data_IF_058810128419
#
_entry.id   IF_058810128419
#
_cell.length_a   1.000
_cell.length_b   1.000
_cell.length_c   1.000
_cell.angle_alpha   90.00
_cell.angle_beta   90.00
_cell.angle_gamma   90.00
#
_symmetry.space_group_name_H-M   'P 1'
#
loop_
_entity.id
_entity.type
_entity.pdbx_description
1 polymer ?
#
# COMPACT_ATOMS: atom_id res chain seq x y z
N UNK A 1 33.93 -18.57 52.85
CA UNK A 1 34.87 -18.72 51.94
C UNK A 1 34.58 -17.87 50.61
N UNK A 2 34.72 -16.55 50.88
CA UNK A 2 35.05 -15.60 49.97
C UNK A 2 33.19 -14.69 49.04
N UNK A 3 32.43 -14.06 49.57
CA UNK A 3 33.26 -12.60 49.25
C UNK A 3 32.94 -11.63 47.91
N UNK A 4 32.94 -11.01 47.67
CA UNK A 4 32.56 -9.58 46.63
C UNK A 4 30.77 -10.13 45.59
N UNK A 5 30.57 -9.19 45.57
CA UNK A 5 29.98 -7.99 45.63
C UNK A 5 31.07 -6.88 44.32
N UNK A 6 29.92 -6.14 43.11
CA UNK A 6 30.47 -4.74 42.87
C UNK A 6 29.63 -5.26 41.14
N UNK A 7 28.22 -4.53 41.12
CA UNK A 7 27.81 -3.03 41.67
C UNK A 7 29.29 -2.23 40.47
N UNK A 8 28.09 -1.58 39.96
CA UNK A 8 28.58 -0.37 38.48
C UNK A 8 27.28 -0.69 37.38
N UNK A 9 26.10 -0.08 36.79
CA UNK A 9 26.37 1.54 37.18
C UNK A 9 26.42 2.14 36.34
N UNK A 10 25.81 2.93 35.19
CA UNK A 10 25.68 4.07 34.59
C UNK A 10 26.38 4.05 33.65
N UNK A 11 25.48 4.00 31.83
CA UNK A 11 25.20 4.69 30.87
C UNK A 11 26.27 5.76 30.20
N UNK A 12 25.17 6.90 29.16
CA UNK A 12 25.19 6.10 27.78
C UNK A 12 26.04 6.90 27.21
N UNK A 13 25.19 7.59 25.65
CA UNK A 13 26.18 8.19 24.60
C UNK A 13 26.84 7.52 23.28
N UNK A 14 25.82 7.08 21.86
CA UNK A 14 25.81 7.91 21.23
C UNK A 14 24.66 8.05 20.29
N UNK A 15 23.51 8.96 19.95
CA UNK A 15 22.88 9.48 18.94
C UNK A 15 23.75 10.13 17.27
N UNK A 16 23.71 9.02 16.35
CA UNK A 16 23.83 9.59 15.51
C UNK A 16 22.01 9.87 14.69
N UNK A 17 22.42 10.77 14.67
CA UNK A 17 21.04 11.20 13.03
C UNK A 17 21.66 10.72 11.94
N UNK A 18 20.95 9.86 11.17
CA UNK A 18 21.40 9.96 10.05
C UNK A 18 19.94 10.42 9.34
N UNK A 19 20.13 11.88 9.17
CA UNK A 19 18.92 12.17 8.36
C UNK A 19 18.58 11.92 7.31
N UNK A 20 17.42 12.19 6.60
CA UNK A 20 16.55 11.51 5.50
C UNK A 20 16.99 12.71 4.51
N UNK A 21 17.54 11.97 3.31
CA UNK A 21 17.88 12.36 2.27
C UNK A 21 16.76 11.93 1.19
N UNK A 22 15.57 11.82 1.07
CA UNK A 22 14.77 10.88 0.63
C UNK A 22 14.89 12.05 -1.17
N UNK A 23 15.91 11.19 -1.96
CA UNK A 23 16.04 11.88 -3.55
C UNK A 23 14.71 11.38 -4.16
N UNK A 24 13.97 11.79 -3.86
CA UNK A 24 12.65 11.81 -5.34
C UNK A 24 13.73 12.07 -6.22
N UNK A 25 14.08 11.38 -7.21
CA UNK A 25 14.63 11.33 -8.60
C UNK A 25 13.72 11.26 -9.58
N UNK A 26 12.61 12.10 -10.15
CA UNK A 26 11.59 12.47 -10.86
C UNK A 26 12.88 11.98 -12.00
N UNK A 27 12.69 10.66 -12.55
CA UNK A 27 13.45 10.31 -13.93
C UNK A 27 11.97 10.55 -15.04
N UNK A 28 11.84 11.10 -15.35
CA UNK A 28 11.18 11.83 -16.52
C UNK A 28 11.26 11.18 -17.66
N UNK A 29 11.60 9.58 -18.09
CA UNK A 29 11.61 9.01 -19.40
C UNK A 29 10.28 9.05 -19.71
N UNK A 30 9.79 9.74 -20.70
CA UNK A 30 8.74 9.50 -21.46
C UNK A 30 9.62 8.63 -22.86
N UNK A 31 9.64 7.84 -23.10
CA UNK A 31 10.19 7.53 -24.17
C UNK A 31 9.53 6.04 -24.55
N UNK A 32 9.42 6.27 -26.40
CA UNK A 32 8.18 6.26 -26.95
C UNK A 32 7.93 4.55 -27.24
N UNK A 33 7.83 3.77 -26.55
CA UNK A 33 7.83 2.19 -27.34
C UNK A 33 6.93 1.62 -27.09
N UNK A 34 5.83 1.65 -26.25
CA UNK A 34 4.80 0.73 -25.44
C UNK A 34 4.36 -0.08 -26.12
N UNK A 35 4.63 -0.71 -27.52
CA UNK A 35 4.07 -1.67 -28.08
C UNK A 35 4.66 -3.18 -28.30
N UNK A 36 5.86 -3.27 -27.88
CA UNK A 36 6.09 -4.85 -27.87
C UNK A 36 5.91 -5.84 -26.76
N UNK A 37 5.39 -5.19 -25.71
CA UNK A 37 5.42 -6.17 -24.18
C UNK A 37 4.40 -6.83 -24.37
N UNK A 38 2.97 -6.23 -24.97
CA UNK A 38 1.44 -7.04 -24.60
C UNK A 38 1.73 -8.62 -25.00
N UNK A 39 2.40 -8.22 -26.28
CA UNK A 39 2.44 -10.12 -26.98
C UNK A 39 3.67 -11.02 -26.58
N UNK A 40 4.33 -10.57 -25.98
CA UNK A 40 5.59 -10.99 -25.04
C UNK A 40 4.73 -11.58 -23.31
N UNK A 41 4.07 -10.99 -22.96
CA UNK A 41 3.10 -10.93 -21.65
C UNK A 41 2.29 -11.70 -22.54
N UNK A 42 1.19 -11.90 -23.05
CA UNK A 42 0.09 -12.85 -23.40
C UNK A 42 0.91 -13.67 -24.24
N UNK A 43 2.29 -14.21 -24.59
CA UNK A 43 3.15 -15.09 -24.41
C UNK A 43 3.26 -15.95 -23.31
N UNK A 44 3.80 -15.08 -22.47
CA UNK A 44 3.98 -15.50 -21.01
C UNK A 44 3.15 -16.18 -20.41
N UNK A 45 1.65 -15.51 -20.70
CA UNK A 45 0.40 -16.33 -19.98
C UNK A 45 0.17 -17.25 -20.82
N UNK A 46 0.25 -17.30 -22.17
CA UNK A 46 -0.26 -18.56 -22.96
C UNK A 46 0.50 -19.60 -21.92
N UNK A 47 2.00 -19.54 -22.08
CA UNK A 47 3.30 -21.09 -21.48
C UNK A 47 2.34 -21.02 -20.50
N UNK A 48 2.06 -19.87 -19.51
CA UNK A 48 1.50 -20.36 -17.79
C UNK A 48 0.30 -21.34 -17.80
N UNK A 49 -0.52 -21.26 -19.13
CA UNK A 49 -1.38 -21.12 -18.23
C UNK A 49 -1.69 -22.47 -19.47
N UNK A 50 -0.71 -22.94 -20.42
CA UNK A 50 -0.82 -24.43 -21.49
C UNK A 50 -1.67 -24.09 -22.35
N UNK A 51 -1.51 -22.65 -22.81
CA UNK A 51 -2.48 -22.65 -23.98
C UNK A 51 -1.86 -23.48 -25.06
N UNK A 52 0.18 -23.40 -25.47
CA UNK A 52 0.97 -23.97 -26.13
C UNK A 52 0.80 -25.27 -26.23
N UNK A 53 0.62 -25.76 -24.65
CA UNK A 53 0.90 -27.23 -24.56
C UNK A 53 0.08 -28.42 -25.87
N UNK A 54 -0.71 -27.72 -26.54
CA UNK A 54 -1.45 -28.92 -27.22
C UNK A 54 -0.79 -29.21 -28.39
N UNK A 55 -0.19 -29.01 -28.48
CA UNK A 55 1.02 -29.52 -29.79
C UNK A 55 1.87 -30.37 -29.40
N UNK A 56 2.65 -30.65 -27.70
CA UNK A 56 3.31 -31.28 -27.33
C UNK A 56 2.59 -32.13 -26.97
N UNK A 57 1.20 -32.54 -26.48
CA UNK A 57 -0.07 -33.32 -26.06
C UNK A 57 0.42 -34.51 -26.90
N UNK A 58 -0.30 -33.92 -28.66
CA UNK A 58 -0.06 -35.15 -29.30
C UNK A 58 1.46 -35.79 -29.32
N UNK A 59 2.69 -35.08 -29.23
CA UNK A 59 4.13 -36.01 -29.17
C UNK A 59 4.16 -36.79 -27.50
N UNK A 60 4.01 -36.46 -27.13
CA UNK A 60 3.57 -37.01 -25.85
C UNK A 60 2.86 -38.29 -25.40
N UNK A 61 1.57 -37.99 -26.18
CA UNK A 61 0.77 -39.38 -26.61
C UNK A 61 1.27 -40.43 -27.44
N UNK A 62 1.95 -39.80 -28.37
CA UNK A 62 2.51 -41.09 -29.39
C UNK A 62 3.96 -41.64 -28.56
N UNK A 63 4.18 -41.05 -27.84
CA UNK A 63 6.08 -41.46 -27.49
C UNK A 63 5.84 -41.44 -25.75
N UNK A 64 5.35 -42.00 -25.10
CA UNK A 64 4.95 -41.72 -23.37
C UNK A 64 6.81 -42.30 -22.72
N UNK A 65 7.81 -42.52 -23.75
CA UNK A 65 8.44 -43.44 -23.20
C UNK A 65 9.58 -41.88 -23.31
N UNK A 66 9.33 -41.47 -23.84
CA UNK A 66 10.95 -40.37 -23.55
C UNK A 66 10.01 -38.95 -22.84
N UNK A 67 9.57 -38.82 -22.28
CA UNK A 67 8.64 -38.10 -21.32
C UNK A 67 8.57 -38.46 -19.93
N UNK A 68 10.04 -38.46 -19.53
CA UNK A 68 9.91 -38.59 -18.28
C UNK A 68 9.05 -37.97 -16.75
N UNK A 69 8.35 -36.99 -16.99
CA UNK A 69 7.31 -35.50 -16.23
C UNK A 69 5.69 -36.43 -16.75
N UNK A 70 5.83 -37.18 -17.15
CA UNK A 70 4.51 -37.38 -17.53
C UNK A 70 3.33 -38.40 -16.69
N UNK A 71 2.62 -38.43 -16.02
CA UNK A 71 1.72 -39.30 -15.39
C UNK A 71 1.94 -40.59 -15.74
N UNK A 72 2.14 -41.25 -16.81
CA UNK A 72 2.04 -42.14 -17.85
C UNK A 72 3.35 -42.94 -17.91
N UNK A 73 3.91 -42.57 -17.43
CA UNK A 73 5.87 -42.50 -17.43
C UNK A 73 5.76 -44.26 -16.56
N UNK A 74 6.44 -44.97 -17.51
CA UNK A 74 6.53 -46.70 -16.84
C UNK A 74 8.20 -46.34 -16.56
N UNK A 75 8.97 -46.29 -15.31
CA UNK A 75 10.27 -46.06 -15.22
C UNK A 75 10.73 -47.59 -15.62
N UNK A 76 10.25 -48.72 -15.44
CA UNK A 76 10.88 -50.25 -15.33
C UNK A 76 10.80 -50.26 -17.26
N UNK A 77 9.61 -49.73 -17.73
CA UNK A 77 10.35 -49.96 -18.94
C UNK A 77 11.18 -49.28 -19.68
N UNK A 78 10.92 -48.08 -19.08
CA UNK A 78 12.24 -47.21 -19.75
C UNK A 78 13.71 -47.34 -19.25
N UNK A 79 14.08 -48.06 -18.05
CA UNK A 79 15.30 -48.50 -17.40
C UNK A 79 15.45 -49.71 -18.35
N UNK A 80 14.75 -50.55 -18.49
CA UNK A 80 15.22 -51.61 -19.73
C UNK A 80 15.44 -51.13 -20.72
N UNK A 81 14.88 -50.47 -21.70
CA UNK A 81 14.83 -50.03 -23.16
C UNK A 81 16.37 -49.21 -22.81
N UNK A 82 16.63 -48.29 -21.42
CA UNK A 82 17.93 -47.66 -22.03
C UNK A 82 19.06 -49.01 -21.36
N UNK A 83 19.32 -50.01 -20.80
CA UNK A 83 20.19 -50.59 -20.34
C UNK A 83 20.37 -51.40 -21.79
N UNK A 84 18.94 -51.94 -22.53
CA UNK A 84 19.75 -52.45 -23.89
C UNK A 84 19.85 -51.94 -24.98
N UNK A 85 19.85 -50.43 -25.22
CA UNK A 85 20.01 -49.90 -26.41
C UNK A 85 21.50 -48.55 -25.72
N UNK A 86 21.95 -48.14 -24.87
CA UNK A 86 22.87 -47.59 -24.30
C UNK A 86 24.25 -48.03 -23.97
N UNK A 87 25.38 -47.59 -24.74
CA UNK A 87 26.64 -47.88 -24.12
C UNK A 87 26.71 -47.32 -22.64
N UNK A 88 27.71 -48.19 -21.66
CA UNK A 88 28.00 -48.11 -20.55
C UNK A 88 28.41 -46.39 -20.24
N UNK A 89 28.75 -45.61 -20.30
CA UNK A 89 29.55 -44.72 -20.46
C UNK A 89 28.18 -43.31 -20.65
N UNK A 90 27.17 -43.32 -21.43
CA UNK A 90 26.26 -42.82 -21.63
C UNK A 90 25.17 -43.42 -20.16
N UNK A 91 24.92 -44.42 -19.71
CA UNK A 91 24.53 -44.95 -18.98
C UNK A 91 25.13 -44.51 -17.56
N UNK A 92 26.57 -44.44 -17.32
CA UNK A 92 27.01 -43.55 -16.25
C UNK A 92 26.83 -41.84 -16.12
N UNK A 93 26.92 -41.88 -17.60
CA UNK A 93 26.46 -40.00 -17.50
C UNK A 93 24.68 -39.66 -17.41
N UNK A 94 24.43 -40.43 -17.76
CA UNK A 94 22.53 -40.33 -16.96
C UNK A 94 22.54 -40.12 -15.89
N UNK A 95 23.06 -41.35 -15.08
CA UNK A 95 23.17 -41.40 -13.94
C UNK A 95 23.57 -40.33 -12.99
N UNK A 96 24.55 -39.98 -13.13
CA UNK A 96 24.74 -38.52 -12.40
C UNK A 96 23.99 -37.54 -13.28
N UNK A 97 24.03 -37.14 -14.31
CA UNK A 97 22.80 -36.24 -14.33
C UNK A 97 21.68 -36.16 -13.70
N UNK A 98 20.77 -37.28 -13.39
CA UNK A 98 19.64 -37.42 -13.02
C UNK A 98 20.13 -37.44 -11.10
N UNK A 99 21.40 -37.85 -10.48
CA UNK A 99 21.71 -37.16 -9.14
C UNK A 99 21.75 -35.90 -9.43
N UNK A 100 21.92 -35.31 -10.03
CA UNK A 100 22.67 -33.68 -9.93
C UNK A 100 20.53 -33.27 -10.18
N UNK A 101 19.96 -33.70 -11.19
CA UNK A 101 18.39 -33.04 -10.98
C UNK A 101 18.10 -33.36 -10.12
N UNK A 102 18.23 -34.38 -9.00
CA UNK A 102 16.94 -34.73 -7.90
C UNK A 102 17.86 -33.51 -6.70
N UNK A 103 18.98 -33.63 -6.76
CA UNK A 103 20.16 -32.27 -5.78
C UNK A 103 19.18 -31.09 -5.88
N UNK A 104 19.22 -30.55 -7.09
CA UNK A 104 18.87 -29.15 -7.92
C UNK A 104 16.98 -29.08 -7.81
N UNK A 105 16.29 -30.23 -7.46
CA UNK A 105 15.11 -29.88 -7.66
C UNK A 105 14.73 -30.02 -6.31
N UNK A 106 15.58 -30.85 -5.37
CA UNK A 106 15.58 -30.31 -3.44
C UNK A 106 15.87 -29.07 -2.84
N UNK A 107 17.03 -28.55 -4.02
CA UNK A 107 17.40 -27.11 -3.52
C UNK A 107 16.38 -26.14 -4.18
N UNK A 108 15.22 -26.58 -5.34
CA UNK A 108 14.61 -25.67 -5.82
C UNK A 108 13.26 -25.51 -4.43
N UNK A 109 12.79 -26.73 -4.44
CA UNK A 109 11.70 -26.87 -3.37
C UNK A 109 12.08 -26.13 -2.03
N UNK A 110 13.46 -26.68 -1.86
CA UNK A 110 13.41 -25.28 -0.40
C UNK A 110 13.30 -24.45 -0.62
N UNK A 111 14.23 -23.59 -1.64
CA UNK A 111 14.32 -22.28 -1.74
C UNK A 111 12.07 -22.15 -2.14
N UNK A 112 11.81 -22.29 -2.61
CA UNK A 112 10.06 -22.31 -2.76
C UNK A 112 9.69 -22.13 -1.61
N UNK A 113 9.85 -22.82 -0.55
CA UNK A 113 9.32 -23.07 0.84
C UNK A 113 10.01 -21.52 1.55
N UNK A 114 10.86 -21.45 1.59
CA UNK A 114 11.94 -20.47 2.42
C UNK A 114 11.17 -18.95 1.59
N UNK A 115 11.07 -18.48 0.28
CA UNK A 115 10.17 -17.80 -0.37
C UNK A 115 8.76 -17.53 0.06
N UNK A 116 8.29 -18.46 0.19
CA UNK A 116 6.60 -18.31 0.82
C UNK A 116 6.76 -17.94 1.99
N UNK A 117 7.67 -18.68 2.68
CA UNK A 117 7.27 -18.39 4.55
C UNK A 117 7.76 -17.17 4.87
N UNK A 118 8.94 -16.20 3.60
CA UNK A 118 9.58 -15.58 3.86
C UNK A 118 8.52 -14.03 3.49
N UNK A 119 7.66 -14.38 2.16
CA UNK A 119 5.97 -13.51 2.07
C UNK A 119 5.16 -13.62 3.27
N UNK A 120 5.11 -14.87 3.59
CA UNK A 120 4.21 -15.36 4.57
C UNK A 120 4.33 -14.47 5.51
N UNK A 121 5.42 -14.51 6.56
CA UNK A 121 6.06 -13.55 7.58
C UNK A 121 5.83 -11.84 7.14
N UNK A 122 6.17 -11.55 6.11
CA UNK A 122 6.22 -10.08 5.91
C UNK A 122 4.85 -9.63 5.59
N UNK A 123 4.22 -10.40 4.96
CA UNK A 123 2.60 -10.30 5.01
C UNK A 123 1.67 -9.95 6.59
N UNK A 124 2.05 -10.80 7.35
CA UNK A 124 2.00 -10.73 8.77
C UNK A 124 2.13 -9.65 9.17
N UNK A 125 3.86 -9.26 8.97
CA UNK A 125 4.37 -7.99 9.69
C UNK A 125 3.54 -6.91 9.23
N UNK A 126 2.99 -6.96 7.56
CA UNK A 126 2.43 -5.44 7.60
C UNK A 126 0.99 -5.42 7.94
N UNK A 127 0.01 -6.48 8.44
CA UNK A 127 -0.99 -6.86 9.33
C UNK A 127 -0.62 -6.56 10.50
N UNK A 128 0.34 -6.22 11.11
CA UNK A 128 0.10 -6.14 12.48
C UNK A 128 0.39 -4.60 12.84
N UNK A 129 1.23 -4.22 11.53
CA UNK A 129 1.79 -2.64 11.55
C UNK A 129 0.52 -1.89 10.92
N UNK A 130 -0.33 -2.37 10.41
CA UNK A 130 -1.63 -1.68 9.53
C UNK A 130 -2.30 -1.59 10.73
N UNK A 131 -2.40 -2.65 11.65
CA UNK A 131 -2.73 -2.71 13.01
C UNK A 131 -3.00 -1.39 14.04
N UNK A 132 -1.49 -1.91 14.15
CA UNK A 132 -0.88 -0.45 14.97
C UNK A 132 -1.46 0.81 14.29
N UNK A 133 -1.04 1.43 13.24
CA UNK A 133 -1.88 2.56 12.39
C UNK A 133 -3.02 3.13 12.92
N UNK A 134 -4.20 1.91 12.51
CA UNK A 134 -5.46 1.55 13.35
C UNK A 134 -5.45 2.21 14.17
N UNK A 135 -4.90 1.72 15.10
CA UNK A 135 -5.26 1.67 16.88
C UNK A 135 -5.08 3.47 16.97
N UNK A 136 -3.64 4.06 16.57
CA UNK A 136 -3.27 5.53 16.63
C UNK A 136 -4.03 6.69 15.65
N UNK A 137 -4.90 5.93 14.72
CA UNK A 137 -5.71 6.28 13.81
C UNK A 137 -6.98 6.34 14.89
N UNK A 138 -7.86 6.12 15.47
CA UNK A 138 -8.83 5.63 16.19
C UNK A 138 -8.58 6.89 17.47
N UNK A 139 -7.37 6.84 18.13
CA UNK A 139 -6.84 7.87 19.16
C UNK A 139 -6.90 9.26 18.12
N UNK A 140 -6.28 9.54 17.02
CA UNK A 140 -6.27 10.83 16.19
C UNK A 140 -7.79 11.37 15.68
N UNK A 141 -8.91 10.61 15.60
CA UNK A 141 -9.71 10.77 15.66
C UNK A 141 -10.78 10.94 16.49
N UNK A 142 -10.66 10.39 17.53
CA UNK A 142 -10.87 10.90 18.95
C UNK A 142 -10.65 12.03 19.18
N UNK A 143 -9.51 12.71 19.38
CA UNK A 143 -8.52 13.63 19.83
C UNK A 143 -9.48 14.90 18.74
N UNK A 144 -9.33 14.81 17.38
CA UNK A 144 -10.15 15.91 16.38
C UNK A 144 -11.56 16.04 16.86
N UNK A 145 -12.57 15.24 17.55
CA UNK A 145 -13.67 15.30 17.92
C UNK A 145 -13.86 15.73 19.40
N UNK A 146 -12.93 15.72 19.61
CA UNK A 146 -12.93 16.80 20.82
C UNK A 146 -12.95 17.91 20.97
N UNK A 147 -11.58 18.09 20.07
CA UNK A 147 -11.26 19.20 19.46
C UNK A 147 -12.42 20.33 18.76
N UNK A 148 -12.73 19.59 18.20
CA UNK A 148 -14.03 19.84 17.13
C UNK A 148 -15.59 20.48 18.13
N UNK A 149 -15.67 19.44 19.34
CA UNK A 149 -16.86 19.71 20.34
C UNK A 149 -16.39 20.88 21.12
N UNK A 150 -15.26 21.32 21.24
CA UNK A 150 -14.71 22.56 22.23
C UNK A 150 -14.67 23.53 21.00
N UNK A 151 -14.52 24.07 20.04
CA UNK A 151 -14.64 24.40 19.13
C UNK A 151 -15.97 24.86 18.97
N UNK A 152 -17.17 24.35 19.05
CA UNK A 152 -18.29 24.05 18.44
C UNK A 152 -18.99 24.74 20.31
N UNK A 153 -18.26 24.67 21.01
CA UNK A 153 -18.64 25.13 22.46
C UNK A 153 -18.70 26.61 22.64
N UNK A 154 -17.43 26.20 22.05
CA UNK A 154 -16.61 28.19 22.56
C UNK A 154 -17.31 29.24 20.97
N UNK A 155 -17.72 28.64 20.12
CA UNK A 155 -18.45 29.45 18.92
C UNK A 155 -19.90 29.48 19.61
N UNK A 156 -20.64 28.53 20.22
CA UNK A 156 -21.90 29.14 21.10
C UNK A 156 -21.89 29.73 21.63
N UNK A 157 -20.61 29.77 23.20
CA UNK A 157 -20.38 30.64 24.19
C UNK A 157 -20.13 32.36 22.91
N UNK A 158 -19.51 32.43 22.66
CA UNK A 158 -19.53 34.12 21.45
C UNK A 158 -20.54 34.14 20.76
N UNK A 159 -21.42 33.43 20.59
CA UNK A 159 -22.93 33.47 19.44
C UNK A 159 -23.21 34.45 20.94
N UNK A 160 -23.33 33.57 21.88
CA UNK A 160 -24.21 33.98 23.30
C UNK A 160 -23.54 35.29 23.55
N UNK A 161 -22.57 35.32 24.34
CA UNK A 161 -22.27 36.79 24.47
C UNK A 161 -22.17 37.73 23.23
N UNK A 162 -22.29 37.69 22.20
CA UNK A 162 -22.39 38.40 21.24
C UNK A 162 -23.92 38.94 21.07
N UNK A 163 -24.66 37.94 20.97
CA UNK A 163 -26.64 38.52 21.04
C UNK A 163 -26.86 39.33 22.04
N UNK A 164 -26.29 40.14 22.77
CA UNK A 164 -26.91 41.01 23.34
C UNK A 164 -26.58 42.37 23.55
N UNK A 165 -25.08 42.09 22.64
CA UNK A 165 -24.76 43.57 22.03
C UNK A 165 -25.13 43.73 20.77
N UNK A 166 -25.41 42.78 19.71
CA UNK A 166 -25.47 42.58 18.49
C UNK A 166 -27.61 43.08 18.60
N UNK A 167 -28.44 42.76 19.89
CA UNK A 167 -29.45 43.45 19.90
C UNK A 167 -29.22 45.00 20.11
N UNK A 168 -28.61 45.20 20.89
CA UNK A 168 -28.16 46.94 21.48
C UNK A 168 -28.18 47.40 19.62
N UNK A 169 -27.14 46.78 19.34
CA UNK A 169 -26.84 47.65 18.00
C UNK A 169 -27.57 47.61 17.09
N UNK A 170 -28.62 46.58 16.97
CA UNK A 170 -29.69 46.67 16.11
C UNK A 170 -30.92 47.59 16.67
N UNK A 171 -31.07 48.17 17.69
CA UNK A 171 -32.00 48.90 18.46
C UNK A 171 -31.69 50.27 18.37
N UNK A 172 -30.38 50.59 18.07
CA UNK A 172 -29.17 51.90 17.64
C UNK A 172 -29.66 52.35 16.19
N UNK A 173 -29.82 51.15 15.32
CA UNK A 173 -29.33 50.63 14.01
C UNK A 173 -31.26 51.91 13.68
N UNK A 174 -32.08 50.68 14.27
CA UNK A 174 -34.12 51.05 14.53
C UNK A 174 -34.01 52.05 14.83
N UNK A 175 -33.60 53.28 15.46
CA UNK A 175 -33.62 54.40 16.09
C UNK A 175 -33.00 55.41 15.18
N UNK A 176 -31.66 54.98 14.73
CA UNK A 176 -31.12 56.26 13.83
C UNK A 176 -31.64 56.19 12.61
N UNK A 177 -32.92 54.89 11.87
CA UNK A 177 -33.59 55.11 10.67
C UNK A 177 -34.79 55.93 11.11
N UNK A 178 -35.03 55.85 12.41
CA UNK A 178 -36.30 56.45 12.91
C UNK A 178 -36.37 58.10 12.34
N UNK A 179 -34.92 58.06 13.03
CA UNK A 179 -34.14 59.51 13.07
C UNK A 179 -34.39 60.24 11.61
N UNK A 180 -33.87 59.75 11.11
CA UNK A 180 -33.39 59.95 9.63
C UNK A 180 -34.88 60.14 8.73
N UNK A 181 -35.63 59.54 9.38
CA UNK A 181 -37.10 59.48 8.68
C UNK A 181 -37.39 60.84 9.16
N UNK A 182 -37.78 61.37 10.03
CA UNK A 182 -38.13 62.24 10.97
C UNK A 182 -37.47 63.99 10.61
N UNK A 183 -36.37 63.49 10.74
CA UNK A 183 -35.01 64.60 9.97
C UNK A 183 -35.53 65.00 8.40
N UNK A 184 -35.80 63.97 7.56
CA UNK A 184 -36.53 64.34 6.28
C UNK A 184 -38.13 64.65 6.11
N UNK A 185 -38.41 64.79 7.09
CA UNK A 185 -39.71 64.85 7.39
C UNK A 185 -40.48 65.89 7.99
N UNK A 186 -38.96 66.83 8.71
CA UNK A 186 -39.28 68.04 9.27
C UNK A 186 -38.59 69.21 8.00
N UNK A 187 -37.48 68.49 7.00
CA UNK A 187 -37.09 69.57 6.22
C UNK A 187 -38.09 69.28 4.84
N UNK A 188 -39.13 68.54 4.81
CA UNK A 188 -39.76 68.38 3.88
C UNK A 188 -41.02 69.60 3.60
N UNK A 189 -41.55 70.37 4.67
CA UNK A 189 -42.34 71.42 4.64
C UNK A 189 -41.39 72.89 3.69
N UNK A 190 -40.49 73.09 4.62
CA UNK A 190 -39.41 73.85 4.13
C UNK A 190 -39.09 73.77 2.71
N UNK A 191 -38.98 72.24 1.99
CA UNK A 191 -38.67 72.11 0.50
C UNK A 191 -39.33 72.51 -0.24
N UNK A 192 -41.25 71.90 0.37
CA UNK A 192 -42.18 72.07 -0.25
C UNK A 192 -42.54 73.33 -0.21
N UNK A 193 -42.17 75.06 0.14
CA UNK A 193 -42.35 75.92 0.37
C UNK A 193 -41.43 76.31 -0.82
N UNK A 194 -40.29 76.17 -0.74
CA UNK A 194 -39.06 76.88 -1.69
C UNK A 194 -39.53 76.43 -2.93
N UNK A 195 -40.42 75.54 -3.05
CA UNK A 195 -40.65 74.62 -5.02
C UNK A 195 -41.93 75.76 -4.83
N UNK A 196 -42.57 76.10 -4.29
CA UNK A 196 -44.23 76.77 -4.08
C UNK A 196 -43.93 78.18 -4.53
N UNK A 197 -42.72 79.05 -3.82
CA UNK A 197 -42.34 80.28 -3.99
C UNK A 197 -41.24 80.51 -5.35
#
# INVERSE_FOLDING_TARGET
KNNKMSKNEEDPLDSSSENDTDSLNDENDNDFNKKKSSGAMMSLFASYYGIDQSNDEENIINNPEQYIDTIKFNSNAYVKKLLLHSPLDDLLSKDIKISQEIKNLDSDMQMLVYDNYKKFISATETIKRMKSNVEIMDDDITAVKLKMDKICVTSSNIDESLREQRSKVDKLIRIRRLLSRLEFLTELPERLQEMIE
#
